data_IF_942570799223
#
_entry.id   IF_942570799223
#
_cell.length_a   1.000
_cell.length_b   1.000
_cell.length_c   1.000
_cell.angle_alpha   90.00
_cell.angle_beta   90.00
_cell.angle_gamma   90.00
#
_symmetry.space_group_name_H-M   'P 1'
#
loop_
_entity.id
_entity.type
_entity.pdbx_description
1 polymer ?
#
# COMPACT_ATOMS: atom_id res chain seq x y z
N UNK A 1 -17.28 -5.15 3.37
CA UNK A 1 -16.60 -6.28 3.86
C UNK A 1 -15.42 -5.60 3.06
N UNK A 2 -14.18 -5.63 3.12
CA UNK A 2 -12.81 -5.49 2.78
C UNK A 2 -12.30 -6.27 2.50
N UNK A 3 -11.71 -6.73 1.15
CA UNK A 3 -11.05 -7.76 0.01
C UNK A 3 -9.61 -7.86 0.52
N UNK A 4 -9.49 -6.89 1.83
CA UNK A 4 -7.67 -6.95 1.56
C UNK A 4 -7.03 -6.82 0.61
N UNK A 5 -6.87 -6.44 -0.57
CA UNK A 5 -6.55 -6.35 -1.72
C UNK A 5 -5.19 -5.60 -1.22
N UNK A 6 -5.66 -4.17 -1.10
CA UNK A 6 -4.57 -2.92 -0.80
C UNK A 6 -4.37 -2.17 0.39
N UNK A 7 -3.36 -1.89 0.62
CA UNK A 7 -2.56 -1.65 2.22
C UNK A 7 -3.09 -0.26 2.68
N UNK A 8 -3.60 0.55 1.51
CA UNK A 8 -3.86 1.91 1.95
C UNK A 8 -4.67 1.93 1.25
N UNK A 9 -5.45 3.76 1.02
CA UNK A 9 -5.69 4.78 0.36
C UNK A 9 -5.07 5.87 0.66
N UNK A 10 -4.66 6.40 -0.65
CA UNK A 10 -4.04 7.68 -0.68
C UNK A 10 -4.95 8.86 -0.57
N UNK A 11 -4.83 10.01 0.00
CA UNK A 11 -6.47 10.97 0.00
C UNK A 11 -5.92 12.12 -1.13
N UNK A 12 -6.41 12.19 -1.92
CA UNK A 12 -6.62 13.39 -3.38
C UNK A 12 -6.70 14.81 -2.70
N UNK A 13 -6.32 15.65 -3.29
CA UNK A 13 -6.30 17.15 -2.77
C UNK A 13 -7.73 17.54 -3.64
N UNK A 14 -8.77 18.66 -3.09
CA UNK A 14 -10.01 18.95 -3.54
C UNK A 14 -10.16 18.62 -5.01
N UNK A 15 -10.79 18.45 -5.82
CA UNK A 15 -11.27 18.60 -7.17
C UNK A 15 -10.24 17.29 -7.66
N UNK A 16 -9.96 16.77 -7.29
CA UNK A 16 -8.67 15.53 -7.75
C UNK A 16 -7.46 16.03 -7.67
N UNK A 17 -6.39 15.02 -8.00
CA UNK A 17 -5.36 14.48 -8.03
C UNK A 17 -4.49 15.61 -8.97
N UNK A 18 -5.17 16.02 -10.38
CA UNK A 18 -4.87 16.61 -10.76
C UNK A 18 -4.67 18.19 -10.91
N UNK A 19 -5.61 18.62 -9.68
CA UNK A 19 -5.80 20.04 -9.50
C UNK A 19 -4.54 20.57 -8.55
N UNK A 20 -3.76 19.80 -8.09
CA UNK A 20 -2.24 20.41 -7.29
C UNK A 20 -1.38 18.86 -7.41
N UNK A 21 -0.74 18.68 -8.51
CA UNK A 21 0.04 17.93 -8.51
C UNK A 21 1.42 18.14 -7.54
N UNK A 22 1.91 19.27 -6.84
CA UNK A 22 2.88 19.40 -6.37
C UNK A 22 2.49 18.86 -4.93
N UNK A 23 1.38 19.22 -4.50
CA UNK A 23 0.65 18.26 -2.86
C UNK A 23 0.45 17.01 -2.91
N UNK A 24 -0.10 16.72 -4.30
CA UNK A 24 -0.24 15.00 -4.36
C UNK A 24 1.02 14.53 -4.69
N UNK A 25 1.83 14.87 -5.36
CA UNK A 25 3.67 14.43 -5.39
C UNK A 25 4.51 14.18 -4.09
N UNK A 26 3.92 15.56 -3.54
CA UNK A 26 4.23 15.21 -1.65
C UNK A 26 3.71 14.04 -0.54
N UNK A 27 2.54 13.46 -1.18
CA UNK A 27 1.57 13.56 -0.26
C UNK A 27 2.24 11.89 -0.84
N UNK A 28 2.34 11.09 -2.19
CA UNK A 28 2.91 9.48 -2.46
C UNK A 28 4.12 9.55 -1.90
N UNK A 29 5.28 10.57 -2.13
CA UNK A 29 6.73 10.24 -1.89
C UNK A 29 6.44 10.33 0.01
N UNK A 30 5.45 10.75 0.53
CA UNK A 30 5.50 11.07 2.43
C UNK A 30 4.96 8.74 2.39
N UNK A 31 3.78 8.83 1.89
CA UNK A 31 3.33 7.17 1.54
C UNK A 31 4.23 6.47 1.46
N UNK A 32 4.92 6.04 -0.02
CA UNK A 32 6.12 5.46 -0.12
C UNK A 32 7.18 5.69 0.82
N UNK A 33 7.82 7.03 1.44
CA UNK A 33 8.87 6.58 2.44
C UNK A 33 8.07 5.81 4.18
N UNK A 34 6.90 6.43 4.27
CA UNK A 34 6.41 5.25 4.96
C UNK A 34 6.35 4.25 5.45
N UNK A 35 5.82 3.53 4.40
CA UNK A 35 5.72 2.06 4.26
C UNK A 35 7.47 1.49 3.98
N UNK A 36 8.33 2.22 2.93
CA UNK A 36 9.66 1.52 3.02
C UNK A 36 9.82 1.46 4.30
N UNK A 37 10.06 2.45 5.39
CA UNK A 37 10.48 2.21 6.43
C UNK A 37 9.95 0.92 7.27
N UNK A 38 9.26 1.01 7.05
CA UNK A 38 8.37 -0.03 7.95
C UNK A 38 8.71 -1.59 7.21
N UNK A 39 8.79 -1.33 6.34
CA UNK A 39 9.37 -3.01 5.36
C UNK A 39 11.21 -3.16 5.45
N UNK A 40 11.24 -1.95 5.68
CA UNK A 40 13.12 -1.70 5.79
C UNK A 40 13.58 -2.35 7.20
N UNK A 41 12.71 -2.36 8.71
CA UNK A 41 12.64 -2.99 9.34
C UNK A 41 12.60 -4.72 9.68
N UNK A 42 12.06 -4.99 8.99
CA UNK A 42 11.85 -6.89 8.39
C UNK A 42 13.26 -7.19 8.08
N UNK A 43 13.46 -8.50 8.40
CA UNK A 43 14.43 -9.20 7.61
C UNK A 43 14.11 -9.38 6.03
N UNK A 44 15.14 -9.69 5.24
CA UNK A 44 14.48 -10.58 4.01
C UNK A 44 13.36 -11.72 3.99
N UNK A 45 13.62 -12.24 4.76
CA UNK A 45 13.40 -13.55 4.68
C UNK A 45 11.52 -13.73 5.38
N UNK A 46 11.50 -12.51 6.65
CA UNK A 46 10.30 -12.01 6.83
C UNK A 46 9.41 -11.48 5.90
N UNK A 47 9.99 -10.63 5.15
CA UNK A 47 9.40 -9.98 4.30
C UNK A 47 8.71 -10.50 2.92
N UNK A 48 9.62 -11.72 2.40
CA UNK A 48 9.21 -12.77 1.36
C UNK A 48 8.21 -13.70 1.95
N UNK A 49 7.63 -14.00 3.34
CA UNK A 49 7.03 -14.85 4.10
C UNK A 49 5.69 -14.16 4.01
N UNK A 50 6.01 -12.95 4.30
CA UNK A 50 4.75 -11.81 4.84
C UNK A 50 3.51 -11.79 3.01
N UNK A 51 4.77 -11.79 1.84
CA UNK A 51 4.44 -11.21 1.13
C UNK A 51 3.94 -12.80 0.27
N UNK A 52 4.19 -14.07 0.56
CA UNK A 52 3.45 -14.74 0.15
C UNK A 52 2.04 -15.10 0.68
N UNK A 53 2.02 -15.42 2.32
CA UNK A 53 0.67 -15.22 2.54
C UNK A 53 -0.10 -14.17 2.49
N UNK A 54 0.10 -12.65 1.82
CA UNK A 54 -0.50 -11.45 1.97
C UNK A 54 -1.42 -12.36 0.38
N UNK A 55 -0.56 -12.96 -0.64
CA UNK A 55 -0.85 -13.31 -2.10
C UNK A 55 -2.23 -14.72 -1.88
N UNK A 56 -1.83 -15.29 -0.87
CA UNK A 56 -2.01 -16.61 -0.89
C UNK A 56 -3.80 -16.53 -0.07
N UNK A 57 -3.70 -15.41 0.51
CA UNK A 57 -5.14 -14.95 1.68
C UNK A 57 -6.10 -14.02 0.27
N UNK A 58 -5.73 -13.18 -0.75
CA UNK A 58 -6.35 -13.11 -1.46
C UNK A 58 -7.14 -13.81 -2.86
N UNK A 59 -8.51 -13.23 -2.80
CA UNK A 59 -9.69 -14.04 -3.28
C UNK A 59 -10.40 -14.77 -2.53
N UNK A 60 -11.61 -15.65 -2.86
CA UNK A 60 -12.46 -16.47 -2.43
C UNK A 60 -12.58 -17.15 -3.22
N UNK A 61 -12.62 -18.63 -3.07
CA UNK A 61 -12.82 -19.90 -4.25
C UNK A 61 -13.65 -20.67 -3.34
N UNK A 62 -15.44 -20.99 -4.62
CA UNK A 62 -15.79 -22.10 -4.06
C UNK A 62 -15.76 -22.83 -4.89
N UNK A 63 -15.21 -23.82 -4.06
CA UNK A 63 -15.29 -25.61 -4.94
C UNK A 63 -16.43 -25.75 -5.45
#
# INVERSE_FOLDING_TARGET
MSLKLIDGIVKEPLGGAHTNLKWMSQEVKKVIMDNFKELNKLSPEDRISKRIDKFCAMGVVKE
#
